data_IF_520858258326
#
_entry.id   IF_520858258326
#
_cell.length_a   1.000
_cell.length_b   1.000
_cell.length_c   1.000
_cell.angle_alpha   90.00
_cell.angle_beta   90.00
_cell.angle_gamma   90.00
#
_symmetry.space_group_name_H-M   'P 1'
#
loop_
_entity.id
_entity.type
_entity.pdbx_description
1 polymer ?
#
# COMPACT_ATOMS: atom_id res chain seq x y z
N UNK A 1 -7.03 -0.90 -8.60
CA UNK A 1 -6.19 0.31 -8.46
C UNK A 1 -6.86 2.03 -8.65
N UNK A 2 -6.57 2.02 -10.38
CA UNK A 2 -7.00 3.46 -11.17
C UNK A 2 -7.93 3.85 -10.22
N UNK A 3 -7.61 5.25 -9.73
CA UNK A 3 -9.41 6.13 -9.22
C UNK A 3 -9.30 6.56 -8.06
N UNK A 4 -8.39 5.09 -7.23
CA UNK A 4 -8.74 5.18 -5.31
C UNK A 4 -7.11 6.41 -5.02
N UNK A 5 -6.40 6.03 -6.01
CA UNK A 5 -4.99 6.88 -5.52
C UNK A 5 -5.44 8.65 -5.49
N UNK A 6 -6.36 9.05 -6.62
CA UNK A 6 -6.92 9.63 -6.77
C UNK A 6 -7.75 10.83 -6.23
N UNK A 7 -8.56 9.92 -5.71
CA UNK A 7 -9.93 10.46 -4.89
C UNK A 7 -9.62 11.04 -3.38
N UNK A 8 -9.50 12.74 -3.42
CA UNK A 8 -9.14 12.88 -2.26
C UNK A 8 -10.22 12.62 -0.73
N UNK A 9 -11.19 11.90 -0.93
CA UNK A 9 -12.33 11.26 -0.07
C UNK A 9 -11.14 9.84 0.27
N UNK A 10 -10.56 9.49 0.09
CA UNK A 10 -10.25 7.96 0.43
C UNK A 10 -8.96 8.84 1.54
N UNK A 11 -8.52 9.83 1.09
CA UNK A 11 -7.40 10.52 1.45
C UNK A 11 -8.18 10.87 3.02
N UNK A 12 -8.81 11.77 3.23
CA UNK A 12 -9.84 12.12 4.35
C UNK A 12 -9.70 11.13 5.18
N UNK A 13 -10.73 10.06 4.96
CA UNK A 13 -10.62 9.02 5.72
C UNK A 13 -9.46 8.32 6.31
N UNK A 14 -7.98 8.09 5.28
CA UNK A 14 -7.08 7.53 6.39
C UNK A 14 -6.51 8.49 7.26
N UNK A 15 -6.58 10.08 6.92
CA UNK A 15 -5.61 10.83 8.02
C UNK A 15 -6.77 10.52 8.89
N UNK A 16 -7.91 10.90 8.59
CA UNK A 16 -8.96 10.47 9.97
C UNK A 16 -8.33 9.32 11.39
N UNK A 17 -8.35 8.14 10.26
CA UNK A 17 -7.68 6.87 10.75
C UNK A 17 -6.78 7.08 11.56
N UNK A 18 -5.72 7.68 10.59
CA UNK A 18 -4.48 8.13 11.72
C UNK A 18 -4.39 8.64 12.42
N UNK A 19 -5.16 10.02 12.60
CA UNK A 19 -5.33 10.76 13.50
C UNK A 19 -6.02 10.21 15.23
N UNK A 20 -7.11 9.28 14.73
CA UNK A 20 -7.27 8.52 16.18
C UNK A 20 -6.86 6.90 15.95
N UNK A 21 -5.96 6.60 15.81
CA UNK A 21 -5.18 5.74 16.40
C UNK A 21 -5.35 4.17 15.55
N UNK A 22 -6.27 4.50 14.71
CA UNK A 22 -6.60 2.76 13.67
C UNK A 22 -5.87 2.41 13.04
N UNK A 23 -5.96 0.78 12.93
CA UNK A 23 -5.11 0.35 12.13
C UNK A 23 -5.73 0.52 10.55
N UNK A 24 -4.64 0.64 9.77
CA UNK A 24 -4.61 0.43 8.10
C UNK A 24 -4.04 -0.80 7.75
N UNK A 25 -4.96 -1.90 7.20
CA UNK A 25 -4.57 -2.79 6.62
C UNK A 25 -4.71 -2.72 5.06
N UNK A 26 -3.82 -3.37 4.38
CA UNK A 26 -3.49 -3.15 3.13
C UNK A 26 -2.68 -4.14 2.27
N UNK A 27 -3.22 -4.92 1.60
CA UNK A 27 -2.67 -5.53 0.54
C UNK A 27 -1.88 -5.46 -1.03
N UNK A 28 -1.21 -6.26 -1.66
CA UNK A 28 -0.66 -6.62 -3.05
C UNK A 28 -0.81 -4.61 -3.48
N UNK A 29 -1.45 -4.13 -4.36
CA UNK A 29 -1.27 -3.00 -5.13
C UNK A 29 -2.23 -1.80 -3.84
N UNK A 30 -2.85 -2.39 -2.72
CA UNK A 30 -3.58 -1.42 -1.92
C UNK A 30 -3.10 -0.43 -0.84
N UNK A 31 -1.35 -0.09 -0.66
CA UNK A 31 -0.57 0.91 -0.20
C UNK A 31 -0.94 2.09 -1.27
N UNK A 32 -1.58 1.73 -2.87
CA UNK A 32 -1.92 2.92 -3.38
C UNK A 32 -3.13 3.76 -3.02
N UNK A 33 -3.56 3.36 -1.87
CA UNK A 33 -4.68 4.32 -1.87
C UNK A 33 -4.13 5.39 -0.72
N UNK A 34 -2.84 4.78 -0.18
CA UNK A 34 -1.92 5.70 0.65
C UNK A 34 -1.54 7.41 0.00
N UNK A 35 -1.69 6.75 -1.12
CA UNK A 35 -1.31 8.49 -2.19
C UNK A 35 -2.41 9.31 -2.39
N UNK A 36 -3.31 9.26 -1.80
CA UNK A 36 -4.59 9.88 -1.83
C UNK A 36 -4.68 11.41 -0.49
N UNK A 37 -3.86 10.65 0.16
CA UNK A 37 -3.14 11.79 1.73
C UNK A 37 -2.54 12.97 1.08
N UNK A 38 -1.79 12.54 -0.24
CA UNK A 38 -0.93 14.02 -0.52
C UNK A 38 -1.62 14.63 -1.68
N UNK A 39 -2.75 15.05 -1.60
CA UNK A 39 -3.50 15.17 -2.82
C UNK A 39 -3.98 16.72 -1.75
N UNK A 40 -4.18 18.34 -3.28
CA UNK A 40 -4.84 18.70 -2.39
C UNK A 40 -3.43 19.70 -1.80
N UNK A 41 -2.71 19.18 -2.11
CA UNK A 41 -1.61 20.34 -1.56
C UNK A 41 -1.09 19.84 0.05
N UNK A 42 -2.18 18.95 0.23
CA UNK A 42 -1.65 18.19 1.52
C UNK A 42 -0.54 17.48 2.22
N UNK A 43 0.06 17.43 3.24
CA UNK A 43 1.38 16.37 3.27
C UNK A 43 1.29 15.33 3.22
N UNK A 44 2.55 14.47 2.33
CA UNK A 44 1.76 12.75 2.45
C UNK A 44 2.19 12.13 3.84
N UNK A 45 1.13 11.39 4.54
CA UNK A 45 1.11 11.44 6.39
C UNK A 45 1.89 10.19 6.51
N UNK A 46 2.40 9.23 5.35
CA UNK A 46 3.22 8.23 5.25
C UNK A 46 4.42 7.84 4.86
N UNK A 47 5.22 9.23 5.32
CA UNK A 47 6.71 9.40 4.94
C UNK A 47 7.63 9.22 5.94
N UNK A 48 8.31 7.61 5.64
CA UNK A 48 9.33 7.37 6.09
C UNK A 48 8.84 5.96 7.23
N UNK A 49 7.19 5.79 6.61
CA UNK A 49 6.95 4.35 7.10
C UNK A 49 7.46 3.36 6.06
N UNK A 50 7.22 1.97 6.76
CA UNK A 50 8.44 0.91 6.51
C UNK A 50 6.56 0.29 5.75
N UNK A 51 7.09 -0.59 4.53
CA UNK A 51 5.81 -1.47 4.16
C UNK A 51 6.16 -1.76 3.36
N UNK A 52 5.55 -3.20 2.86
CA UNK A 52 5.71 -4.23 1.72
C UNK A 52 4.19 -3.80 0.70
N UNK A 53 4.99 -3.55 -0.70
CA UNK A 53 4.29 -3.17 -1.84
C UNK A 53 4.14 -4.10 -2.64
N UNK A 54 2.72 -4.38 -3.70
CA UNK A 54 3.14 -4.60 -4.77
C UNK A 54 4.52 -4.94 -6.07
N UNK A 55 5.03 -5.26 -6.58
CA UNK A 55 6.79 -5.11 -7.28
C UNK A 55 6.13 -4.14 -8.58
N UNK A 56 6.75 -3.28 -9.39
CA UNK A 56 6.30 -2.59 -10.35
C UNK A 56 7.22 -3.52 -11.42
N UNK A 57 7.95 -4.04 -10.89
CA UNK A 57 8.83 -5.08 -12.17
C UNK A 57 7.94 -6.23 -12.28
N UNK A 58 7.18 -6.55 -11.78
CA UNK A 58 5.77 -7.77 -12.23
C UNK A 58 4.53 -6.94 -12.60
N UNK A 59 4.53 -5.39 -12.42
CA UNK A 59 3.50 -4.83 -13.07
C UNK A 59 4.05 -4.76 -14.40
N UNK A 60 5.18 -4.40 -14.46
CA UNK A 60 5.64 -4.54 -16.16
C UNK A 60 5.54 -5.30 -16.96
N UNK A 61 5.18 -6.79 -16.69
CA UNK A 61 5.30 -7.65 -17.21
C UNK A 61 3.65 -8.34 -17.79
N UNK A 62 2.70 -7.96 -16.77
CA UNK A 62 1.35 -7.96 -16.59
C UNK A 62 0.92 -7.72 -17.90
N UNK A 63 0.96 -7.02 -18.75
CA UNK A 63 0.63 -6.92 -20.15
C UNK A 63 1.24 -7.48 -21.41
N UNK A 64 2.14 -8.47 -20.86
CA UNK A 64 2.76 -8.98 -21.76
C UNK A 64 1.97 -10.35 -21.72
N UNK A 65 1.59 -10.74 -20.66
CA UNK A 65 1.04 -12.65 -19.79
C UNK A 65 -0.83 -12.20 -20.22
N UNK A 66 -0.90 -10.87 -20.81
CA UNK A 66 -2.69 -10.41 -20.81
C UNK A 66 -3.21 -10.03 -19.77
N UNK A 67 -2.63 -9.80 -18.34
CA UNK A 67 -3.47 -10.07 -17.51
C UNK A 67 -3.96 -8.55 -17.18
N UNK A 68 -2.86 -7.62 -17.77
CA UNK A 68 -3.54 -5.98 -18.06
C UNK A 68 -3.54 -5.62 -19.62
N UNK A 69 -4.75 -4.88 -19.74
CA UNK A 69 -5.25 -4.42 -21.48
C UNK A 69 -3.78 -3.67 -21.59
N UNK A 70 -3.07 -2.97 -20.87
CA UNK A 70 -1.83 -2.12 -21.12
C UNK A 70 -0.79 -2.11 -19.94
N UNK A 71 -0.10 -1.18 -20.21
CA UNK A 71 0.89 -0.81 -19.31
C UNK A 71 0.43 0.35 -18.27
N UNK A 72 0.53 0.59 -17.19
CA UNK A 72 0.09 1.15 -15.47
C UNK A 72 0.62 3.15 -16.18
N UNK A 73 -0.58 3.69 -15.95
CA UNK A 73 0.23 5.15 -16.39
C UNK A 73 1.69 5.83 -15.76
N UNK A 74 1.09 5.41 -14.49
CA UNK A 74 2.16 5.13 -13.12
C UNK A 74 2.73 3.78 -12.50
N UNK A 75 3.95 4.03 -11.82
CA UNK A 75 4.45 3.20 -11.05
C UNK A 75 4.00 3.47 -9.67
N UNK A 76 3.93 1.76 -9.01
CA UNK A 76 3.23 2.47 -7.69
C UNK A 76 4.38 2.83 -6.58
N UNK A 77 5.10 1.42 -6.77
CA UNK A 77 6.72 1.52 -5.46
C UNK A 77 7.63 2.99 -5.91
N UNK A 78 7.48 3.57 -7.60
CA UNK A 78 8.31 4.43 -7.27
C UNK A 78 7.91 5.46 -6.71
N UNK A 79 6.14 5.72 -7.51
CA UNK A 79 5.49 7.11 -6.39
C UNK A 79 5.89 7.00 -5.14
N UNK A 80 5.73 5.73 -4.26
CA UNK A 80 5.88 5.69 -2.76
C UNK A 80 6.91 6.07 -2.06
N UNK A 81 7.70 5.38 -2.94
CA UNK A 81 9.44 6.10 -2.95
C UNK A 81 9.56 7.14 -2.96
N UNK A 82 9.59 8.07 -4.11
CA UNK A 82 9.23 9.10 -4.53
C UNK A 82 9.14 9.73 -3.27
N UNK A 83 8.19 9.30 -1.95
CA UNK A 83 7.26 10.27 -1.31
C UNK A 83 8.25 9.61 0.33
N UNK A 84 8.78 9.56 0.14
CA UNK A 84 9.80 8.77 1.22
C UNK A 84 9.51 7.62 1.81
N UNK A 85 8.54 7.13 1.30
CA UNK A 85 8.00 5.28 1.53
C UNK A 85 9.53 4.47 1.88
N UNK A 86 9.71 3.68 2.75
CA UNK A 86 10.59 2.32 2.52
C UNK A 86 10.27 1.16 2.30
N UNK A 87 10.28 0.60 1.17
CA UNK A 87 9.37 -0.61 0.66
C UNK A 87 10.35 -1.84 1.21
N UNK A 88 10.08 -2.63 1.89
CA UNK A 88 10.75 -4.07 2.18
C UNK A 88 10.97 -5.03 1.59
N UNK A 89 9.92 -5.19 0.71
CA UNK A 89 10.04 -6.45 0.01
C UNK A 89 10.96 -6.23 -1.64
N UNK A 90 11.08 -7.19 -2.57
CA UNK A 90 11.60 -6.78 -3.81
C UNK A 90 10.85 -8.16 -4.59
N UNK A 91 10.11 -8.64 -4.47
CA UNK A 91 9.52 -9.80 -4.93
C UNK A 91 8.13 -9.96 -4.51
N UNK A 92 6.73 -10.42 -5.47
CA UNK A 92 5.42 -10.58 -4.90
C UNK A 92 5.19 -11.75 -4.15
N UNK A 93 6.08 -11.88 -3.10
CA UNK A 93 6.21 -12.94 -2.02
C UNK A 93 4.74 -12.86 -1.22
N UNK A 94 5.10 -13.77 -0.20
CA UNK A 94 4.40 -13.96 1.46
C UNK A 94 4.74 -12.83 2.19
N UNK A 95 5.54 -11.67 1.86
CA UNK A 95 6.27 -10.79 3.31
C UNK A 95 5.23 -10.15 3.57
N UNK A 96 5.01 -9.79 5.04
CA UNK A 96 4.49 -8.70 5.27
C UNK A 96 5.20 -7.71 6.68
N UNK A 97 4.63 -6.58 6.54
CA UNK A 97 5.25 -5.56 7.37
C UNK A 97 4.06 -4.67 8.37
N UNK A 98 4.76 -4.42 9.72
CA UNK A 98 3.92 -3.80 10.57
C UNK A 98 4.54 -2.57 10.80
N UNK A 99 4.37 -1.67 10.75
CA UNK A 99 5.18 -0.10 11.15
C UNK A 99 4.13 0.72 11.92
N UNK A 100 4.44 0.95 13.07
CA UNK A 100 2.81 1.79 13.50
C UNK A 100 1.93 1.16 13.67
N UNK A 101 0.71 1.93 12.91
CA UNK A 101 -1.16 1.68 12.61
C UNK A 101 -1.10 0.98 11.25
N UNK A 102 0.28 0.96 10.12
CA UNK A 102 -0.09 0.12 8.91
C UNK A 102 0.63 -0.92 9.01
N UNK A 103 -0.61 -2.04 8.60
CA UNK A 103 -0.11 -3.49 8.22
C UNK A 103 -0.24 -3.84 7.03
N UNK A 104 1.20 -4.21 6.41
CA UNK A 104 0.76 -4.40 5.00
C UNK A 104 1.26 -5.68 3.98
N UNK A 105 0.97 -6.16 3.44
CA UNK A 105 1.30 -7.56 2.72
C UNK A 105 1.52 -7.05 1.31
N UNK A 106 2.38 -7.99 0.75
CA UNK A 106 3.10 -7.57 -0.53
C UNK A 106 2.42 -8.20 -1.74
N UNK A 107 1.70 -9.02 -1.52
CA UNK A 107 1.05 -9.67 -2.75
C UNK A 107 -0.01 -10.94 -2.68
N UNK A 108 -0.93 -11.15 -3.37
CA UNK A 108 -2.26 -12.27 -2.99
C UNK A 108 -1.36 -13.56 -2.12
N UNK A 109 -0.03 -14.28 -2.16
CA UNK A 109 0.58 -14.69 -1.73
C UNK A 109 0.63 -14.69 -0.16
N UNK A 110 0.58 -13.34 0.52
CA UNK A 110 0.35 -12.78 1.66
C UNK A 110 -0.81 -12.65 2.72
N UNK A 111 -1.73 -12.82 1.52
CA UNK A 111 -3.14 -12.60 2.22
C UNK A 111 -3.10 -13.55 3.36
N UNK A 112 -2.71 -14.53 4.14
CA UNK A 112 -2.95 -15.60 4.93
C UNK A 112 -2.21 -14.92 5.91
N UNK A 113 -1.07 -14.87 6.02
CA UNK A 113 -0.06 -14.13 6.63
C UNK A 113 -0.53 -13.15 7.43
N UNK A 114 -0.75 -11.99 6.21
CA UNK A 114 -1.61 -10.51 7.25
C UNK A 114 -2.86 -10.78 7.48
N UNK A 115 -3.64 -11.65 7.35
CA UNK A 115 -5.12 -11.70 8.31
C UNK A 115 -4.14 -12.15 9.45
N UNK A 116 -3.52 -13.19 9.38
CA UNK A 116 -2.81 -13.73 10.88
C UNK A 116 -2.27 -12.94 11.82
N UNK A 117 -1.55 -11.45 10.89
CA UNK A 117 -0.74 -10.37 11.88
C UNK A 117 -1.64 -9.44 12.05
N UNK A 118 -3.05 -9.37 11.16
CA UNK A 118 -4.17 -8.11 11.88
C UNK A 118 -4.64 -8.93 12.71
N UNK A 119 -5.00 -10.12 12.65
CA UNK A 119 -5.89 -10.49 13.71
C UNK A 119 -4.94 -10.65 15.04
N UNK A 120 -4.27 -10.80 15.17
CA UNK A 120 -3.19 -10.98 16.31
C UNK A 120 -3.07 -9.57 17.15
N UNK A 121 -2.17 -8.63 15.85
CA UNK A 121 -2.14 -7.29 16.06
C UNK A 121 -3.68 -6.74 16.94
N UNK A 122 -4.70 -6.86 16.14
CA UNK A 122 -6.26 -5.75 17.19
C UNK A 122 -6.24 -6.92 17.63
N UNK A 123 -6.10 -8.18 18.25
CA UNK A 123 -6.27 -8.68 19.56
C UNK A 123 -5.92 -8.79 20.50
N UNK A 124 -4.42 -8.36 20.62
CA UNK A 124 -3.54 -7.75 21.85
C UNK A 124 -3.78 -6.38 22.24
N UNK A 125 -4.19 -5.32 21.59
CA UNK A 125 -4.44 -4.13 21.50
C UNK A 125 -6.37 -4.05 22.00
#
# INVERSE_FOLDING_TARGET
MLGIPEDPNVGKVLRWAKDKDLYTITLCHGPGALLSTNLDANPFIYKDYKMTVFPDTVDKQTPMIGYLPGHMPWRLCEKLTDLGVKIVNKKSDNSTCIDRQLITGASPLAANELGKLAANTLLQN
#
